data_IF_521318878636
#
_entry.id   IF_521318878636
#
_cell.length_a   1.000
_cell.length_b   1.000
_cell.length_c   1.000
_cell.angle_alpha   90.00
_cell.angle_beta   90.00
_cell.angle_gamma   90.00
#
_symmetry.space_group_name_H-M   'P 1'
#
loop_
_entity.id
_entity.type
_entity.pdbx_description
1 polymer ?
#
# COMPACT_ATOMS: atom_id res chain seq x y z
N UNK A 1 3.99 -8.38 20.99
CA UNK A 1 4.44 -8.94 19.21
C UNK A 1 3.38 -9.13 18.94
N UNK A 2 2.51 -7.76 18.29
CA UNK A 2 1.75 -7.72 17.41
C UNK A 2 1.73 -8.75 16.53
N UNK A 3 0.59 -9.14 15.38
CA UNK A 3 1.40 -10.07 14.37
C UNK A 3 1.26 -8.95 13.22
N UNK A 4 2.48 -8.66 12.55
CA UNK A 4 1.92 -7.70 10.98
C UNK A 4 1.00 -8.36 10.94
N UNK A 5 0.38 -6.95 10.07
CA UNK A 5 -0.37 -7.71 8.96
C UNK A 5 0.18 -8.28 7.50
N UNK A 6 -0.74 -8.93 7.18
CA UNK A 6 -0.04 -9.96 6.13
C UNK A 6 -0.68 -9.23 4.81
N UNK A 7 0.46 -8.63 4.34
CA UNK A 7 -0.15 -7.41 3.14
C UNK A 7 0.32 -8.43 2.04
N UNK A 8 0.72 -9.53 1.83
CA UNK A 8 0.77 -10.63 0.49
C UNK A 8 -0.31 -10.94 0.39
N UNK A 9 -0.88 -11.61 1.40
CA UNK A 9 -2.10 -11.70 1.67
C UNK A 9 -3.40 -11.14 0.79
N UNK A 10 -3.39 -9.76 1.58
CA UNK A 10 -4.05 -8.84 1.26
C UNK A 10 -4.13 -8.14 0.18
N UNK A 11 -2.83 -8.51 -0.71
CA UNK A 11 -2.92 -7.80 -2.33
C UNK A 11 -3.12 -9.45 -3.12
N UNK A 12 -2.93 -10.53 -2.75
CA UNK A 12 -2.87 -11.74 -3.59
C UNK A 12 -4.18 -11.57 -4.49
N UNK A 13 -5.80 -11.39 -4.51
CA UNK A 13 -6.17 -11.12 -5.41
C UNK A 13 -6.27 -10.23 -6.73
N UNK A 14 -5.16 -8.81 -6.74
CA UNK A 14 -5.16 -7.71 -7.51
C UNK A 14 -3.98 -8.09 -7.88
N UNK A 15 -2.75 -8.75 -6.99
CA UNK A 15 -1.43 -9.02 -7.95
C UNK A 15 -1.29 -9.76 -9.12
N UNK A 16 -0.89 -9.31 -10.42
CA UNK A 16 -0.35 -9.87 -11.57
C UNK A 16 0.76 -9.93 -12.16
N UNK A 17 0.98 -10.25 -13.03
CA UNK A 17 2.41 -10.17 -13.57
C UNK A 17 3.54 -10.66 -12.93
N UNK A 18 4.60 -11.11 -13.29
CA UNK A 18 5.89 -11.48 -12.55
C UNK A 18 6.29 -11.50 -11.63
N UNK A 19 6.54 -12.28 -11.23
CA UNK A 19 7.04 -12.95 -9.47
C UNK A 19 7.37 -11.56 -9.09
N UNK A 20 8.72 -10.98 -9.68
CA UNK A 20 9.50 -10.11 -9.46
C UNK A 20 9.06 -8.56 -9.28
N UNK A 21 7.47 -8.22 -10.16
CA UNK A 21 6.77 -6.94 -10.36
C UNK A 21 6.17 -7.41 -9.01
N UNK A 22 5.23 -8.19 -8.62
CA UNK A 22 4.73 -8.55 -7.04
C UNK A 22 5.09 -8.61 -6.35
N UNK A 23 6.57 -9.08 -5.84
CA UNK A 23 6.99 -8.95 -4.53
C UNK A 23 7.68 -7.41 -4.57
N UNK A 24 7.48 -6.87 -5.66
CA UNK A 24 8.45 -5.15 -5.48
C UNK A 24 6.60 -4.24 -4.88
N UNK A 25 5.52 -4.62 -5.37
CA UNK A 25 4.26 -4.18 -4.90
C UNK A 25 4.19 -4.43 -3.23
N UNK A 26 4.46 -5.71 -2.72
CA UNK A 26 4.28 -6.17 -1.89
C UNK A 26 5.01 -5.73 -0.76
N UNK A 27 6.39 -5.44 -0.78
CA UNK A 27 7.63 -4.45 -0.03
C UNK A 27 6.47 -3.18 -0.39
N UNK A 28 6.53 -2.40 -1.29
CA UNK A 28 6.08 -1.10 -1.35
C UNK A 28 4.74 -1.34 -0.25
N UNK A 29 4.14 -1.80 -0.44
CA UNK A 29 2.79 -1.77 0.61
C UNK A 29 2.58 -2.05 1.68
N UNK A 30 4.12 -3.05 2.29
CA UNK A 30 4.33 -3.46 3.44
C UNK A 30 4.91 -1.68 4.29
N UNK A 31 5.81 -1.07 2.92
CA UNK A 31 6.62 0.39 3.65
C UNK A 31 5.50 1.49 3.92
N UNK A 32 4.60 1.29 3.06
CA UNK A 32 3.14 2.15 3.04
C UNK A 32 2.43 2.09 4.48
N UNK A 33 2.38 0.75 4.75
CA UNK A 33 1.45 0.05 5.92
C UNK A 33 2.51 0.79 7.31
N UNK A 34 3.84 0.34 7.60
CA UNK A 34 4.29 0.84 8.48
C UNK A 34 4.15 2.00 8.77
N UNK A 35 4.89 3.34 7.51
CA UNK A 35 4.48 4.52 7.83
C UNK A 35 3.19 5.11 8.00
N UNK A 36 2.20 4.57 7.57
CA UNK A 36 0.37 4.88 7.88
C UNK A 36 0.30 4.73 9.68
N UNK A 37 0.68 3.64 9.37
CA UNK A 37 0.34 2.98 10.99
C UNK A 37 0.77 3.95 12.00
N UNK A 38 2.35 4.15 11.93
CA UNK A 38 2.87 4.41 12.60
C UNK A 38 2.35 5.87 12.79
N UNK A 39 2.02 6.88 11.82
CA UNK A 39 1.44 8.29 11.82
C UNK A 39 -0.08 8.36 12.62
N UNK A 40 -0.64 7.47 11.78
CA UNK A 40 -2.34 7.39 12.47
C UNK A 40 -3.11 6.10 12.86
N UNK A 41 -1.35 4.89 13.63
CA UNK A 41 -2.91 3.74 14.36
C UNK A 41 -3.53 3.09 13.90
N UNK A 42 -3.21 3.21 11.92
CA UNK A 42 -3.94 2.59 10.86
C UNK A 42 -4.15 1.22 11.16
N UNK A 43 -4.52 0.06 11.56
CA UNK A 43 -3.97 -1.34 11.94
C UNK A 43 -3.77 -2.16 10.71
N UNK A 44 -4.93 -1.73 9.54
CA UNK A 44 -4.71 -2.54 8.56
C UNK A 44 -5.16 -1.28 7.24
N UNK A 45 -4.41 -1.69 6.16
CA UNK A 45 -4.96 -1.29 5.08
C UNK A 45 -6.46 -1.10 4.98
N UNK A 46 -7.47 -1.64 5.31
CA UNK A 46 -8.79 -1.69 4.98
C UNK A 46 -9.19 -0.29 5.91
N UNK A 47 -9.01 0.45 7.07
CA UNK A 47 -8.99 1.54 7.72
C UNK A 47 -8.40 3.02 6.39
N UNK A 48 -7.77 2.59 5.92
CA UNK A 48 -7.09 4.04 5.09
C UNK A 48 -7.60 4.56 3.90
N UNK A 49 -8.24 5.81 4.38
CA UNK A 49 -9.17 7.08 3.80
C UNK A 49 -8.02 7.71 2.74
N UNK A 50 -8.21 8.19 1.66
CA UNK A 50 -7.54 9.05 0.86
C UNK A 50 -6.45 9.63 1.03
N UNK A 51 -6.64 10.29 2.51
CA UNK A 51 -6.11 11.11 3.61
C UNK A 51 -4.34 10.55 3.36
N UNK A 52 -3.96 9.40 3.60
CA UNK A 52 -2.95 8.55 4.44
C UNK A 52 -2.46 8.00 2.67
N UNK A 53 -3.02 7.63 1.96
CA UNK A 53 -2.08 7.50 0.89
C UNK A 53 -1.89 8.57 0.17
N UNK A 54 -2.41 9.92 -0.16
CA UNK A 54 -1.90 10.98 -0.27
C UNK A 54 -0.62 11.67 0.36
N UNK A 55 -1.22 11.69 1.55
CA UNK A 55 0.06 12.18 2.82
C UNK A 55 1.30 11.05 2.87
N UNK A 56 1.20 10.14 2.27
CA UNK A 56 2.63 8.87 2.28
C UNK A 56 3.06 9.43 0.51
N UNK A 57 2.19 9.79 -0.26
CA UNK A 57 3.37 9.84 -1.83
C UNK A 57 3.25 11.60 -1.88
N UNK A 58 2.85 12.38 -1.09
CA UNK A 58 3.61 13.75 -1.13
C UNK A 58 4.67 14.52 0.12
N UNK A 59 4.21 14.01 0.74
CA UNK A 59 4.66 13.90 2.45
C UNK A 59 6.02 12.82 2.49
N UNK A 60 5.70 11.97 3.12
CA UNK A 60 6.85 11.11 2.96
C UNK A 60 7.42 10.34 2.12
N UNK A 61 7.31 10.48 1.00
CA UNK A 61 7.86 10.54 -0.55
C UNK A 61 8.56 11.75 -1.18
N UNK A 62 8.50 12.89 -0.31
CA UNK A 62 8.61 14.75 -0.83
C UNK A 62 10.25 14.63 -1.08
N UNK A 63 11.08 13.89 -0.86
CA UNK A 63 12.52 14.32 -1.60
C UNK A 63 13.00 12.67 -2.03
N UNK A 64 12.27 12.05 -2.61
CA UNK A 64 12.32 10.65 -3.25
C UNK A 64 12.05 11.31 -4.79
N UNK A 65 12.66 10.06 -5.40
CA UNK A 65 12.70 10.45 -7.18
C UNK A 65 11.69 10.27 -7.97
N UNK A 66 10.91 11.03 -8.68
CA UNK A 66 9.98 11.23 -9.39
C UNK A 66 9.76 9.41 -9.67
N UNK A 67 10.77 8.90 -10.46
CA UNK A 67 10.72 7.45 -10.40
C UNK A 67 10.18 6.01 -9.08
N UNK A 68 10.81 6.59 -8.08
CA UNK A 68 10.35 6.08 -6.53
C UNK A 68 8.64 6.24 -6.37
N UNK A 69 8.39 7.69 -6.46
CA UNK A 69 6.74 7.93 -6.39
C UNK A 69 6.03 7.39 -7.26
N UNK A 70 6.41 7.22 -8.08
CA UNK A 70 5.46 6.74 -9.62
C UNK A 70 5.47 4.96 -9.56
N UNK A 71 6.00 4.29 -8.59
CA UNK A 71 6.18 2.92 -8.39
C UNK A 71 5.37 2.69 -7.18
N UNK A 72 5.42 3.55 -6.36
CA UNK A 72 4.23 3.64 -5.65
C UNK A 72 2.70 4.37 -5.80
N UNK A 73 3.01 4.99 -6.26
CA UNK A 73 1.66 5.40 -7.09
C UNK A 73 1.05 4.36 -7.80
N UNK A 74 1.17 3.15 -8.51
CA UNK A 74 0.94 1.95 -9.14
C UNK A 74 0.73 0.95 -7.97
N UNK A 75 1.13 1.25 -6.65
CA UNK A 75 1.33 0.29 -5.63
C UNK A 75 0.18 0.84 -4.45
N UNK A 76 -0.04 2.09 -4.41
CA UNK A 76 -1.04 2.67 -3.77
C UNK A 76 -2.72 2.63 -5.03
N UNK A 77 -2.54 2.17 -6.30
CA UNK A 77 -3.75 1.73 -7.28
C UNK A 77 -3.86 0.45 -6.74
N UNK A 78 -3.26 -1.04 -6.53
CA UNK A 78 -3.16 -1.75 -6.44
C UNK A 78 -4.08 -2.23 -5.10
N UNK A 79 -4.00 -1.43 -3.79
CA UNK A 79 -4.37 -1.37 -2.78
C UNK A 79 -5.91 -0.56 -2.72
N UNK A 80 -6.19 0.44 -3.79
CA UNK A 80 -7.36 1.17 -3.94
C UNK A 80 -8.34 -0.03 -4.71
N UNK A 81 -7.75 -0.58 -5.60
CA UNK A 81 -8.86 -1.94 -6.37
C UNK A 81 -8.91 -3.07 -5.21
N UNK A 82 -7.95 -3.23 -4.62
CA UNK A 82 -8.08 -4.25 -3.53
C UNK A 82 -9.46 -4.00 -2.22
N UNK A 83 -9.30 -3.13 -2.05
CA UNK A 83 -10.40 -2.08 -1.14
C UNK A 83 -11.66 -2.26 -1.93
N UNK A 84 -12.15 -1.69 -3.30
CA UNK A 84 -12.96 -1.83 -3.91
C UNK A 84 -13.59 -2.75 -4.11
N UNK A 85 -12.99 -4.16 -4.06
CA UNK A 85 -13.17 -5.04 -4.40
C UNK A 85 -14.33 -6.25 -3.35
N UNK A 86 -13.82 -5.60 -2.21
CA UNK A 86 -14.97 -6.05 -0.88
C UNK A 86 -16.16 -4.94 -0.87
N UNK A 87 -16.70 -4.18 -1.57
CA UNK A 87 -17.56 -3.12 -1.41
C UNK A 87 -19.05 -3.71 -2.41
N UNK A 88 -18.73 -4.64 -3.01
CA UNK A 88 -18.89 -5.73 -3.93
C UNK A 88 -19.84 -7.09 -3.20
N UNK A 89 -20.44 -6.61 -1.97
CA UNK A 89 -21.13 -7.85 -1.07
C UNK A 89 -22.95 -7.00 -0.64
#
# INVERSE_FOLDING_TARGET
MKSEFDMALFLSPVLKGAHATRQRHIRQAERMHEAIRERWSCETPWSWKEKHTRWFLEHYLRYSAPATVYYYELTAGLIRRRKAQLVVL
#
